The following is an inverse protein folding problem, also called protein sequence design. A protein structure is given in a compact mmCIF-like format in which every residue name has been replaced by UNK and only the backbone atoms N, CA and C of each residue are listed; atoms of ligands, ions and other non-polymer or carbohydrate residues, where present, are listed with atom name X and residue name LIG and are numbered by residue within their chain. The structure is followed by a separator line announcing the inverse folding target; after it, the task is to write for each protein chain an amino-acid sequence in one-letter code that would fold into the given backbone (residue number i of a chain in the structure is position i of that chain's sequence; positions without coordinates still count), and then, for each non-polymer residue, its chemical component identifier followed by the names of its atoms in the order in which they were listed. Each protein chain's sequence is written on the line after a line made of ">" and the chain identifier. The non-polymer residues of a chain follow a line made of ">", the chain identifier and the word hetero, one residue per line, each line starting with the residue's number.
data_IF_527410609722
#
_entry.id   IF_527410609722
#
_cell.length_a   1.000
_cell.length_b   1.000
_cell.length_c   1.000
_cell.angle_alpha   90.00
_cell.angle_beta   90.00
_cell.angle_gamma   90.00
#
_symmetry.space_group_name_H-M   'P 1'
#
loop_
_entity.id
_entity.type
_entity.pdbx_description
1 polymer ?
#
# COMPACT_ATOMS: atom_id res chain seq x y z
N UNK A 1 -59.08 21.86 -8.97
CA UNK A 1 -60.36 22.13 -10.12
C UNK A 1 -59.46 21.58 -11.27
N UNK A 2 -60.33 20.51 -11.94
CA UNK A 2 -60.43 20.05 -13.30
C UNK A 2 -59.06 19.04 -14.08
N UNK A 3 -59.31 17.78 -13.86
CA UNK A 3 -59.09 17.04 -14.95
C UNK A 3 -59.87 17.29 -16.10
N UNK A 4 -60.08 16.81 -17.29
CA UNK A 4 -59.66 15.51 -17.91
C UNK A 4 -59.25 15.31 -19.35
N UNK A 5 -58.91 13.80 -19.85
CA UNK A 5 -59.80 13.12 -20.97
C UNK A 5 -59.36 13.60 -22.56
N UNK A 6 -58.60 12.37 -23.40
CA UNK A 6 -58.64 11.81 -23.68
C UNK A 6 -57.81 10.65 -24.69
N UNK A 7 -58.17 9.72 -24.43
CA UNK A 7 -57.92 8.58 -25.72
C UNK A 7 -59.29 8.75 -26.69
N UNK A 8 -59.24 8.20 -28.04
CA UNK A 8 -59.02 6.70 -28.46
C UNK A 8 -58.42 6.03 -29.27
N UNK A 9 -58.61 5.34 -29.49
CA UNK A 9 -58.14 3.69 -30.37
C UNK A 9 -59.00 3.87 -31.52
N UNK A 10 -58.81 3.14 -32.88
CA UNK A 10 -59.20 1.96 -33.44
C UNK A 10 -58.82 1.49 -34.75
N UNK A 11 -58.39 0.06 -34.64
CA UNK A 11 -58.97 -0.64 -35.79
C UNK A 11 -58.41 -0.14 -37.13
N UNK A 12 -57.92 -1.83 -37.67
CA UNK A 12 -57.63 -2.40 -39.23
C UNK A 12 -57.10 -3.49 -39.26
N UNK A 13 -57.66 -4.46 -39.36
CA UNK A 13 -57.27 -6.11 -39.43
C UNK A 13 -57.55 -5.67 -41.41
N UNK A 14 -56.37 -6.72 -41.81
CA UNK A 14 -56.48 -7.23 -42.55
C UNK A 14 -55.69 -8.91 -43.42
N UNK A 15 -56.19 -10.04 -42.86
CA UNK A 15 -55.70 -10.84 -43.59
C UNK A 15 -55.30 -11.26 -44.67
N UNK A 16 -54.27 -11.92 -45.20
CA UNK A 16 -54.18 -12.86 -46.81
C UNK A 16 -53.30 -14.04 -46.37
N UNK A 17 -53.01 -15.40 -46.21
CA UNK A 17 -52.01 -16.34 -46.23
C UNK A 17 -51.44 -17.04 -47.10
N UNK A 18 -50.16 -17.46 -47.10
CA UNK A 18 -49.78 -18.66 -48.02
C UNK A 18 -48.88 -18.55 -48.60
N UNK A 19 -47.51 -19.18 -47.90
CA UNK A 19 -45.97 -19.22 -48.77
C UNK A 19 -45.99 -20.51 -47.78
N UNK A 20 -45.99 -21.59 -48.19
CA UNK A 20 -45.01 -23.21 -47.41
C UNK A 20 -43.80 -22.93 -48.50
N UNK A 21 -42.62 -22.68 -47.77
CA UNK A 21 -41.65 -23.10 -48.13
C UNK A 21 -40.99 -24.32 -47.44
N UNK A 22 -39.96 -25.23 -48.04
CA UNK A 22 -40.05 -26.91 -47.36
C UNK A 22 -38.82 -27.14 -46.54
N UNK A 23 -39.07 -27.57 -45.82
CA UNK A 23 -38.20 -28.47 -44.82
C UNK A 23 -36.92 -27.87 -44.67
N UNK A 24 -36.05 -27.00 -43.63
CA UNK A 24 -34.99 -27.56 -43.15
C UNK A 24 -34.72 -28.76 -42.27
N UNK A 25 -33.20 -28.77 -42.88
CA UNK A 25 -33.06 -30.45 -42.49
C UNK A 25 -32.46 -30.12 -40.63
N UNK A 26 -32.62 -31.44 -39.81
CA UNK A 26 -32.81 -31.20 -38.39
C UNK A 26 -31.13 -30.93 -37.67
N UNK A 27 -31.31 -30.43 -37.03
CA UNK A 27 -29.87 -29.98 -36.07
C UNK A 27 -29.15 -31.22 -35.72
N UNK A 28 -28.02 -31.17 -36.85
CA UNK A 28 -26.86 -32.15 -35.99
C UNK A 28 -26.74 -32.01 -34.60
N UNK A 29 -27.12 -32.78 -34.02
CA UNK A 29 -26.59 -32.80 -32.37
C UNK A 29 -25.27 -33.05 -32.35
N UNK A 30 -24.16 -31.82 -32.36
CA UNK A 30 -22.86 -32.00 -31.82
C UNK A 30 -23.12 -32.58 -30.55
N UNK A 31 -22.37 -33.81 -30.78
CA UNK A 31 -22.25 -34.42 -29.66
C UNK A 31 -21.34 -33.46 -28.92
N UNK A 32 -21.47 -33.32 -27.43
CA UNK A 32 -21.21 -32.34 -26.50
C UNK A 32 -19.57 -33.19 -25.61
N UNK A 33 -18.33 -33.67 -26.87
CA UNK A 33 -17.21 -34.62 -26.62
C UNK A 33 -17.04 -33.65 -24.77
N UNK A 34 -17.05 -34.82 -23.58
CA UNK A 34 -16.79 -34.82 -22.61
C UNK A 34 -15.91 -33.10 -22.08
N UNK A 35 -16.96 -33.22 -20.52
CA UNK A 35 -16.21 -32.04 -19.75
C UNK A 35 -14.94 -32.47 -19.42
N UNK A 36 -13.81 -31.52 -19.35
CA UNK A 36 -12.80 -31.44 -18.94
C UNK A 36 -12.07 -32.67 -17.93
N UNK A 37 -11.95 -33.71 -18.30
CA UNK A 37 -11.24 -35.20 -17.83
C UNK A 37 -9.86 -34.48 -16.94
N UNK A 38 -9.95 -35.17 -16.08
CA UNK A 38 -8.46 -34.62 -15.20
C UNK A 38 -7.70 -34.99 -15.42
N UNK A 39 -6.84 -33.70 -16.83
CA UNK A 39 -5.74 -34.30 -17.15
C UNK A 39 -4.46 -34.40 -16.17
N UNK A 40 -3.76 -35.25 -17.02
CA UNK A 40 -2.60 -35.48 -16.83
C UNK A 40 -1.79 -34.24 -16.21
N UNK A 41 -0.86 -34.22 -15.04
CA UNK A 41 -0.09 -32.79 -15.32
C UNK A 41 0.68 -32.57 -16.10
N UNK A 42 0.77 -31.44 -16.47
CA UNK A 42 2.16 -31.49 -17.78
C UNK A 42 3.78 -31.77 -16.87
N UNK A 43 4.21 -32.11 -17.94
CA UNK A 43 5.87 -32.76 -17.18
C UNK A 43 6.13 -31.21 -16.57
N UNK A 44 5.92 -29.64 -16.81
CA UNK A 44 6.25 -28.80 -15.94
C UNK A 44 6.07 -29.08 -13.84
N UNK A 45 4.25 -29.45 -14.56
CA UNK A 45 3.76 -29.15 -13.20
C UNK A 45 4.18 -30.52 -12.40
N UNK A 46 4.17 -31.81 -13.26
CA UNK A 46 5.09 -33.24 -12.28
C UNK A 46 6.49 -32.65 -11.60
N UNK A 47 7.10 -31.72 -12.06
CA UNK A 47 8.44 -31.44 -11.87
C UNK A 47 8.22 -30.63 -10.77
N UNK A 48 7.26 -29.71 -10.17
CA UNK A 48 7.00 -28.83 -9.44
C UNK A 48 6.73 -29.35 -8.64
N UNK A 49 5.75 -30.40 -8.44
CA UNK A 49 5.06 -31.78 -7.32
C UNK A 49 6.29 -32.43 -6.62
N UNK A 50 7.20 -32.54 -7.48
CA UNK A 50 8.23 -33.53 -6.99
C UNK A 50 9.26 -32.61 -6.26
N UNK A 51 9.25 -31.11 -6.79
CA UNK A 51 10.60 -29.98 -5.91
C UNK A 51 9.58 -30.20 -4.84
N UNK A 52 8.25 -29.70 -4.96
CA UNK A 52 7.35 -29.11 -3.49
C UNK A 52 7.57 -30.09 -2.35
N UNK A 53 7.70 -31.71 -2.68
CA UNK A 53 7.83 -32.55 -1.71
C UNK A 53 9.41 -32.61 -1.24
N UNK A 54 10.49 -31.93 -1.95
CA UNK A 54 11.89 -32.31 -1.45
C UNK A 54 11.84 -30.52 0.00
N UNK A 55 10.18 -30.14 -0.25
CA UNK A 55 10.39 -28.94 0.94
C UNK A 55 10.35 -29.46 2.66
N UNK A 56 10.47 -31.14 2.55
CA UNK A 56 10.16 -32.02 4.16
C UNK A 56 11.58 -32.38 4.00
N UNK A 57 12.75 -32.39 2.95
CA UNK A 57 14.38 -32.27 3.21
C UNK A 57 15.20 -31.52 4.48
N UNK A 58 15.57 -32.29 5.03
CA UNK A 58 16.37 -31.60 5.95
C UNK A 58 17.70 -30.89 6.31
N UNK A 59 18.27 -31.01 4.76
CA UNK A 59 19.76 -30.61 3.95
C UNK A 59 19.66 -29.03 3.57
N UNK A 60 20.25 -27.91 4.66
CA UNK A 60 19.92 -26.93 4.07
C UNK A 60 20.39 -26.60 2.50
N UNK A 61 20.83 -27.59 2.15
CA UNK A 61 21.43 -27.12 0.65
C UNK A 61 20.11 -27.88 -0.38
N UNK A 62 19.63 -28.79 0.14
CA UNK A 62 18.86 -28.84 -0.88
C UNK A 62 17.37 -28.34 -0.84
N UNK A 63 17.21 -27.90 0.82
CA UNK A 63 16.17 -26.61 1.00
C UNK A 63 16.27 -25.25 0.00
N UNK A 64 17.75 -25.01 -0.08
CA UNK A 64 17.81 -23.87 -1.03
C UNK A 64 17.93 -23.97 -2.20
N UNK A 65 18.45 -24.65 -2.60
CA UNK A 65 17.77 -25.36 -4.13
C UNK A 65 16.53 -25.40 -4.31
N UNK A 66 15.96 -26.00 -3.82
CA UNK A 66 14.30 -26.54 -3.99
C UNK A 66 13.67 -24.97 -3.87
N UNK A 67 13.72 -24.27 -3.17
CA UNK A 67 13.39 -22.82 -2.86
C UNK A 67 13.44 -21.71 -3.84
N UNK A 68 15.15 -21.98 -4.59
CA UNK A 68 15.41 -21.00 -5.55
C UNK A 68 14.55 -21.55 -6.76
N UNK A 69 14.31 -22.42 -7.33
CA UNK A 69 14.12 -23.60 -8.25
C UNK A 69 12.63 -22.65 -8.35
N UNK A 70 11.52 -22.99 -7.09
CA UNK A 70 10.01 -22.99 -6.86
C UNK A 70 9.68 -21.39 -6.93
N UNK A 71 10.59 -20.55 -6.37
CA UNK A 71 10.52 -19.01 -6.75
C UNK A 71 10.42 -18.71 -8.17
N UNK A 72 11.48 -19.04 -8.69
CA UNK A 72 12.00 -18.83 -10.59
C UNK A 72 10.90 -19.73 -11.33
N UNK A 73 9.67 -20.61 -11.00
CA UNK A 73 8.98 -20.86 -11.51
C UNK A 73 7.37 -20.05 -11.24
N UNK A 74 7.29 -18.71 -10.38
CA UNK A 74 6.86 -18.39 -10.25
C UNK A 74 5.27 -18.67 -9.97
N UNK A 75 4.52 -17.92 -11.10
CA UNK A 75 3.58 -18.79 -10.81
C UNK A 75 2.53 -20.23 -10.91
N UNK A 76 3.71 -20.68 -11.76
CA UNK A 76 3.64 -22.02 -12.40
C UNK A 76 4.05 -22.86 -10.61
N UNK A 77 4.59 -22.67 -9.75
CA UNK A 77 4.86 -23.43 -8.44
C UNK A 77 3.72 -22.78 -7.65
N UNK A 78 2.51 -22.41 -7.88
CA UNK A 78 1.90 -22.52 -6.74
C UNK A 78 0.55 -23.45 -6.46
N UNK A 79 0.01 -24.20 -7.51
CA UNK A 79 -0.55 -25.70 -7.03
C UNK A 79 0.40 -26.91 -6.25
N UNK A 80 1.33 -26.38 -6.42
CA UNK A 80 2.13 -27.84 -6.40
C UNK A 80 2.74 -27.05 -4.90
N UNK A 81 2.57 -25.85 -4.22
CA UNK A 81 2.78 -25.13 -2.98
C UNK A 81 1.62 -25.18 -2.06
N UNK A 82 0.34 -25.16 -3.05
CA UNK A 82 -0.75 -24.78 -1.97
C UNK A 82 -1.01 -26.69 -1.38
N UNK A 83 -1.16 -27.74 -2.55
CA UNK A 83 -1.01 -28.78 -1.54
C UNK A 83 0.54 -28.92 -0.90
N UNK A 84 1.30 -28.97 -1.35
CA UNK A 84 2.28 -28.99 0.37
C UNK A 84 2.26 -28.05 1.55
N UNK A 85 1.30 -26.84 1.32
CA UNK A 85 1.16 -26.53 2.59
C UNK A 85 -0.41 -27.31 3.12
N UNK A 86 -0.49 -28.41 2.57
CA UNK A 86 -1.47 -28.74 3.54
C UNK A 86 -1.22 -30.55 3.71
N UNK A 87 0.13 -31.14 2.76
CA UNK A 87 0.10 -32.34 3.07
C UNK A 87 1.63 -32.61 3.32
N UNK A 88 2.12 -31.80 3.26
CA UNK A 88 3.59 -31.74 4.01
C UNK A 88 3.77 -32.00 5.27
N UNK A 89 5.15 -32.62 6.03
CA UNK A 89 5.41 -32.49 7.50
C UNK A 89 5.26 -31.06 7.83
N UNK A 90 5.24 -30.75 9.17
CA UNK A 90 4.86 -29.43 9.98
C UNK A 90 6.65 -28.33 9.77
N UNK A 91 7.44 -28.90 9.28
CA UNK A 91 8.26 -27.90 8.65
C UNK A 91 8.32 -27.79 7.21
N UNK A 92 8.18 -28.77 6.29
CA UNK A 92 7.30 -28.75 5.35
C UNK A 92 6.28 -27.34 4.56
N UNK A 93 5.52 -27.35 5.23
CA UNK A 93 3.92 -26.64 5.91
C UNK A 93 4.25 -25.16 5.79
N UNK A 94 5.29 -24.79 6.95
CA UNK A 94 5.78 -23.69 7.05
C UNK A 94 6.69 -23.39 5.60
N UNK A 95 7.43 -24.25 5.55
CA UNK A 95 8.39 -23.55 4.09
C UNK A 95 7.72 -23.23 2.88
N UNK A 96 6.64 -24.41 2.12
CA UNK A 96 5.49 -23.71 1.46
C UNK A 96 4.54 -22.79 1.48
N UNK A 97 4.22 -22.26 2.86
CA UNK A 97 3.29 -21.21 2.83
C UNK A 97 4.30 -20.00 3.32
N UNK A 98 5.32 -20.10 3.48
CA UNK A 98 6.49 -18.64 3.09
C UNK A 98 6.53 -19.00 1.91
N UNK A 99 6.54 -19.59 0.84
CA UNK A 99 7.14 -19.49 -0.53
C UNK A 99 5.96 -18.92 -1.18
N UNK A 100 4.46 -18.65 -0.97
CA UNK A 100 3.47 -19.32 -1.27
C UNK A 100 3.04 -17.42 -1.15
N UNK A 101 3.75 -16.83 0.15
CA UNK A 101 3.31 -15.76 0.37
C UNK A 101 4.10 -14.51 -0.19
N UNK A 102 5.58 -15.33 -0.42
CA UNK A 102 6.54 -14.20 -1.83
C UNK A 102 6.12 -14.28 -2.97
N UNK A 103 5.28 -15.46 -3.77
CA UNK A 103 4.35 -15.28 -4.83
C UNK A 103 3.55 -14.07 -4.53
N UNK A 104 2.73 -14.38 -3.45
CA UNK A 104 1.76 -12.91 -3.25
C UNK A 104 2.35 -11.70 -3.88
N UNK A 105 3.69 -11.39 -2.73
CA UNK A 105 4.37 -10.24 -2.44
C UNK A 105 4.73 -9.51 -3.80
N UNK A 106 5.77 -10.53 -4.70
CA UNK A 106 6.07 -10.41 -5.96
C UNK A 106 5.48 -9.70 -7.24
N UNK A 107 4.06 -9.45 -7.01
CA UNK A 107 3.55 -8.52 -8.33
C UNK A 107 3.62 -7.31 -7.57
N UNK A 108 3.24 -7.23 -6.04
CA UNK A 108 2.77 -6.02 -5.21
C UNK A 108 4.20 -5.28 -5.28
N UNK A 109 5.61 -6.07 -5.42
CA UNK A 109 6.86 -5.51 -5.15
C UNK A 109 7.56 -4.54 -6.57
N UNK A 110 7.02 -5.86 -7.65
CA UNK A 110 6.84 -4.70 -8.99
C UNK A 110 6.51 -3.39 -9.40
N UNK A 111 4.94 -3.13 -8.55
CA UNK A 111 4.15 -2.36 -8.73
C UNK A 111 4.57 -1.18 -7.65
N UNK A 112 5.04 -1.59 -6.85
CA UNK A 112 5.66 -0.76 -5.74
C UNK A 112 6.99 0.24 -6.42
N UNK A 113 8.22 -0.91 -6.65
CA UNK A 113 9.31 -0.27 -6.92
C UNK A 113 8.74 0.71 -8.79
N UNK A 114 7.90 -0.15 -9.49
CA UNK A 114 7.33 1.13 -10.68
C UNK A 114 6.67 2.35 -10.52
N UNK A 115 5.87 2.18 -9.34
CA UNK A 115 5.16 3.34 -9.19
C UNK A 115 6.53 4.06 -8.41
N UNK A 116 7.62 4.29 -7.58
CA UNK A 116 8.42 5.08 -6.74
C UNK A 116 9.58 5.73 -8.06
N UNK A 117 9.54 5.02 -8.67
CA UNK A 117 10.26 5.11 -9.98
C UNK A 117 9.99 6.34 -10.96
N UNK A 118 8.33 6.69 -10.51
CA UNK A 118 8.06 7.76 -11.91
C UNK A 118 8.53 9.00 -11.18
N UNK A 119 8.39 10.07 -12.11
CA UNK A 119 8.71 11.22 -11.84
C UNK A 119 7.63 11.89 -10.73
N UNK A 120 6.39 11.73 -10.88
CA UNK A 120 5.68 12.52 -9.96
C UNK A 120 4.74 11.23 -9.12
N UNK A 121 5.24 11.25 -7.77
CA UNK A 121 4.54 10.41 -6.51
C UNK A 121 3.62 10.73 -5.72
N UNK A 122 2.59 10.40 -5.49
CA UNK A 122 1.63 10.80 -4.10
C UNK A 122 2.10 10.30 -3.19
N UNK A 123 1.91 10.48 -2.18
CA UNK A 123 2.50 9.91 -0.54
C UNK A 123 1.54 9.31 -0.53
N UNK A 124 -0.12 9.39 -0.77
CA UNK A 124 -0.88 8.57 0.07
C UNK A 124 -1.12 7.21 -1.14
N UNK A 125 -1.30 7.35 -1.99
CA UNK A 125 -1.24 5.67 -2.92
C UNK A 125 0.33 5.47 -3.01
N UNK A 126 1.44 5.58 -2.49
CA UNK A 126 2.52 5.33 -2.06
C UNK A 126 2.38 4.44 -0.92
N UNK A 127 2.32 4.87 0.32
CA UNK A 127 1.73 3.78 1.33
C UNK A 127 0.77 3.12 1.38
N UNK A 128 -0.42 3.08 0.77
CA UNK A 128 -1.50 2.16 0.42
C UNK A 128 -0.51 1.23 -0.65
N UNK A 129 0.20 1.37 -1.42
CA UNK A 129 1.04 -0.12 -1.75
C UNK A 129 2.05 -0.43 -0.78
N UNK A 130 2.66 0.36 0.17
CA UNK A 130 3.25 -0.14 0.85
C UNK A 130 2.07 -1.20 2.07
N UNK A 131 1.40 -1.07 2.39
CA UNK A 131 0.68 -1.73 3.47
C UNK A 131 0.34 -3.27 1.73
N UNK A 132 -0.02 -3.03 0.91
CA UNK A 132 -0.04 -4.63 0.33
C UNK A 132 0.88 -4.93 0.28
N UNK A 133 2.05 -4.56 0.34
CA UNK A 133 3.14 -5.94 0.29
C UNK A 133 3.17 -7.06 1.68
N UNK A 134 2.38 -6.13 2.44
CA UNK A 134 2.30 -6.94 4.03
C UNK A 134 0.97 -8.12 4.00
N UNK A 135 0.31 -7.05 3.35
CA UNK A 135 -1.47 -7.82 3.05
C UNK A 135 -1.82 -7.43 1.49
N UNK A 136 -1.78 -8.79 0.45
CA UNK A 136 -1.88 -8.35 -0.79
C UNK A 136 -3.47 -8.26 -1.08
N UNK A 137 -4.30 -8.62 -0.31
CA UNK A 137 -5.85 -8.34 -0.28
C UNK A 137 -6.03 -6.64 0.39
N UNK A 138 -5.12 -6.31 0.73
CA UNK A 138 -5.48 -4.76 1.13
C UNK A 138 -6.23 -4.11 0.63
N UNK A 139 -7.85 -3.58 0.77
CA UNK A 139 -8.42 -2.92 0.36
C UNK A 139 -8.12 -1.34 0.93
N UNK A 140 -7.66 0.01 -0.04
CA UNK A 140 -7.59 0.95 1.10
C UNK A 140 -8.73 1.93 1.40
N UNK A 141 -10.11 1.58 0.43
CA UNK A 141 -11.39 2.07 0.51
C UNK A 141 -11.79 2.84 1.78
N UNK A 142 -11.53 2.11 3.01
CA UNK A 142 -11.86 1.82 4.37
C UNK A 142 -11.48 2.96 4.94
N UNK A 143 -9.72 3.05 4.86
CA UNK A 143 -8.91 4.18 4.75
C UNK A 143 -8.95 5.47 4.60
N UNK A 144 -9.42 5.31 3.14
CA UNK A 144 -9.82 6.84 2.46
C UNK A 144 -10.91 8.03 2.93
N UNK A 145 -11.87 6.32 3.27
CA UNK A 145 -12.98 7.32 3.42
C UNK A 145 -13.18 7.53 5.00
N UNK A 146 -12.07 7.00 6.01
CA UNK A 146 -11.65 7.87 7.23
C UNK A 146 -10.94 9.05 6.99
N UNK A 147 -9.90 9.08 6.00
CA UNK A 147 -9.24 10.56 5.80
C UNK A 147 -9.93 11.62 5.47
N UNK A 148 -10.81 10.95 4.35
CA UNK A 148 -12.23 11.68 4.12
C UNK A 148 -13.29 12.57 5.10
N UNK A 149 -13.03 11.39 6.07
CA UNK A 149 -14.27 12.09 7.48
C UNK A 149 -13.09 13.25 8.37
N UNK A 150 -11.75 12.95 8.64
CA UNK A 150 -10.98 13.37 9.41
C UNK A 150 -10.84 14.85 8.57
N UNK A 151 -10.75 14.50 7.39
CA UNK A 151 -10.63 16.27 6.54
C UNK A 151 -12.18 16.94 6.43
N UNK A 152 -13.27 16.21 7.05
CA UNK A 152 -14.40 17.34 6.77
C UNK A 152 -14.25 17.78 8.35
N UNK A 153 -13.96 17.07 8.83
CA UNK A 153 -14.20 17.34 10.40
C UNK A 153 -13.09 18.84 10.50
N UNK A 154 -12.25 18.75 9.63
CA UNK A 154 -10.80 19.97 10.06
C UNK A 154 -11.39 20.96 9.01
N UNK A 155 -11.88 21.16 8.06
CA UNK A 155 -12.74 21.94 7.33
C UNK A 155 -13.59 22.96 7.75
N UNK A 156 -14.46 22.09 8.37
CA UNK A 156 -15.66 22.01 9.66
C UNK A 156 -15.21 23.60 10.98
N UNK A 157 -13.99 22.85 11.34
CA UNK A 157 -13.64 24.05 12.76
C UNK A 157 -12.57 24.68 11.57
N UNK A 158 -12.36 24.71 10.63
CA UNK A 158 -11.65 26.23 10.06
C UNK A 158 -12.64 26.66 9.59
N UNK A 159 -13.55 26.54 8.86
CA UNK A 159 -14.38 27.69 8.21
C UNK A 159 -15.07 28.59 8.88
N UNK A 160 -14.35 29.29 10.36
CA UNK A 160 -14.58 30.59 10.92
C UNK A 160 -13.55 31.82 10.64
N UNK A 161 -12.50 30.41 9.92
CA UNK A 161 -10.99 30.95 10.49
C UNK A 161 -10.68 31.48 8.87
N UNK A 162 -10.28 33.07 9.39
CA UNK A 162 -9.65 33.67 8.26
C UNK A 162 -8.05 33.35 7.74
N UNK A 163 -7.42 33.51 8.47
CA UNK A 163 -5.84 33.68 8.52
C UNK A 163 -5.55 32.09 7.87
N UNK A 164 -4.97 31.78 7.05
CA UNK A 164 -4.57 30.38 6.51
C UNK A 164 -3.64 29.42 7.82
N UNK A 165 -2.85 30.36 8.43
CA UNK A 165 -2.27 30.03 9.60
C UNK A 165 -2.83 29.08 10.39
N UNK A 166 -3.90 29.69 11.02
CA UNK A 166 -5.03 29.62 12.03
C UNK A 166 -5.88 28.73 11.53
N UNK A 167 -6.16 28.46 10.41
CA UNK A 167 -6.96 27.22 9.70
C UNK A 167 -6.45 26.34 9.93
N UNK A 168 -5.07 26.35 9.36
CA UNK A 168 -4.25 25.22 9.64
C UNK A 168 -3.60 24.25 10.97
N UNK A 169 -3.93 25.06 11.76
CA UNK A 169 -4.12 24.79 13.47
C UNK A 169 -4.99 24.25 13.50
N UNK A 170 -6.30 24.17 12.58
CA UNK A 170 -7.54 23.19 13.09
C UNK A 170 -7.00 22.06 12.39
N UNK A 171 -5.92 21.37 11.90
CA UNK A 171 -5.80 20.44 11.58
C UNK A 171 -4.70 19.60 12.73
N UNK A 172 -4.47 20.15 13.41
CA UNK A 172 -3.85 20.02 14.69
C UNK A 172 -4.69 19.32 15.53
N UNK A 173 -5.49 20.58 16.23
CA UNK A 173 -6.98 20.59 16.76
C UNK A 173 -7.78 18.93 16.94
N UNK A 174 -7.92 19.31 15.55
CA UNK A 174 -9.02 17.68 15.10
C UNK A 174 -8.14 16.51 15.21
N UNK A 175 -6.71 16.81 14.57
CA UNK A 175 -6.34 15.27 14.49
C UNK A 175 -5.76 14.89 16.10
N UNK A 176 -4.85 15.77 16.77
CA UNK A 176 -4.03 16.01 18.12
C UNK A 176 -5.17 15.82 19.16
N UNK A 177 -6.24 16.52 18.99
CA UNK A 177 -7.34 16.21 20.23
C UNK A 177 -8.12 15.40 19.96
N UNK A 178 -9.14 16.15 19.00
CA UNK A 178 -10.39 15.83 19.52
C UNK A 178 -10.25 13.95 18.46
N UNK A 179 -9.50 13.62 17.59
CA UNK A 179 -9.53 12.16 17.52
C UNK A 179 -8.27 11.41 17.80
N UNK A 180 -7.70 12.10 18.97
CA UNK A 180 -6.08 11.35 19.52
C UNK A 180 -5.12 11.06 18.91
N UNK A 181 -4.87 11.38 17.73
CA UNK A 181 -3.37 10.80 17.48
C UNK A 181 -2.10 11.17 17.66
N UNK A 182 -1.28 10.22 18.36
CA UNK A 182 -0.38 10.76 18.87
C UNK A 182 0.94 9.71 18.93
N UNK A 183 2.28 9.78 19.46
CA UNK A 183 3.20 8.82 19.72
C UNK A 183 3.24 7.85 20.31
N UNK A 184 3.98 6.63 19.97
CA UNK A 184 4.16 5.54 20.49
C UNK A 184 5.26 5.41 21.03
N UNK A 185 5.51 5.57 22.24
CA UNK A 185 7.19 5.45 22.65
C UNK A 185 7.23 3.86 22.60
N UNK A 186 6.23 2.98 23.35
CA UNK A 186 6.47 1.78 23.22
C UNK A 186 6.22 1.28 22.28
N UNK A 187 7.42 -0.09 22.17
CA UNK A 187 7.04 -0.55 20.49
C UNK A 187 7.09 -0.22 19.29
N UNK A 188 7.96 1.30 19.27
CA UNK A 188 8.07 1.99 18.08
C UNK A 188 8.09 1.36 16.77
N UNK A 189 9.25 0.07 16.59
CA UNK A 189 9.27 -0.57 15.29
C UNK A 189 7.90 -1.78 14.86
N UNK A 190 6.97 -2.12 15.92
CA UNK A 190 5.86 -2.31 15.83
C UNK A 190 4.91 -2.34 14.36
N UNK A 191 4.77 -3.37 13.19
CA UNK A 191 3.92 -3.04 12.48
C UNK A 191 2.55 -2.13 12.01
N UNK A 192 1.81 -2.49 13.28
CA UNK A 192 0.29 -1.32 13.89
C UNK A 192 1.37 -0.18 14.11
N UNK A 193 2.08 0.43 14.59
CA UNK A 193 2.71 1.63 14.58
C UNK A 193 3.07 2.57 13.65
N UNK A 194 3.47 1.91 12.35
CA UNK A 194 4.60 2.09 10.94
C UNK A 194 3.31 1.77 10.31
N UNK A 195 2.68 0.97 9.96
CA UNK A 195 1.82 1.17 8.51
C UNK A 195 0.50 1.89 8.80
N UNK A 196 0.53 2.46 7.55
CA UNK A 196 -0.92 3.97 7.48
C UNK A 196 -2.40 3.35 8.22
N UNK A 197 -3.02 2.05 7.46
CA UNK A 197 -3.99 1.72 7.88
C UNK A 197 -3.92 1.28 9.47
N UNK A 198 -3.09 0.70 10.26
CA UNK A 198 -3.15 0.30 11.44
C UNK A 198 -3.17 1.47 11.96
N UNK A 199 -2.43 2.69 12.11
CA UNK A 199 -2.04 4.24 12.63
C UNK A 199 -3.38 4.63 12.68
N UNK A 200 -4.21 4.56 11.36
CA UNK A 200 -5.60 4.87 11.27
C UNK A 200 -6.42 4.93 12.25
N UNK A 201 -6.78 3.48 12.54
CA UNK A 201 -7.22 2.65 13.50
C UNK A 201 -6.97 3.14 14.74
N UNK A 202 -5.76 2.81 15.08
CA UNK A 202 -5.26 2.42 16.72
C UNK A 202 -5.03 4.23 17.16
N UNK A 203 -4.76 5.01 16.29
CA UNK A 203 -4.40 6.42 16.55
C UNK A 203 -3.23 6.67 17.06
N UNK A 204 -1.97 5.77 17.12
CA UNK A 204 -1.01 5.44 17.93
C UNK A 204 0.29 5.29 16.61
N UNK A 205 1.32 6.03 15.99
CA UNK A 205 2.46 5.76 15.05
C UNK A 205 3.44 6.53 15.88
N UNK A 206 4.52 6.00 14.85
CA UNK A 206 5.95 6.51 14.39
C UNK A 206 5.20 8.07 14.04
N UNK A 207 6.66 9.06 14.22
CA UNK A 207 6.57 10.29 13.73
C UNK A 207 6.33 10.26 12.07
N UNK A 208 6.83 9.82 10.97
CA UNK A 208 6.76 9.84 9.77
C UNK A 208 5.38 9.11 9.61
N UNK A 209 4.61 8.48 10.05
CA UNK A 209 3.07 7.93 9.60
C UNK A 209 2.14 8.68 9.72
N UNK A 210 2.45 9.50 11.59
CA UNK A 210 1.82 10.13 11.86
C UNK A 210 1.37 11.57 10.90
N UNK A 211 2.89 12.34 10.41
CA UNK A 211 2.96 13.55 9.65
C UNK A 211 2.32 12.93 8.16
N UNK A 212 2.28 11.86 7.97
CA UNK A 212 1.94 11.40 6.85
C UNK A 212 0.27 11.63 6.80
N UNK A 213 -0.03 10.74 7.96
CA UNK A 213 -1.99 11.34 8.04
C UNK A 213 -2.25 12.39 7.96
N UNK A 214 -1.51 13.17 8.98
CA UNK A 214 -1.75 15.08 8.77
C UNK A 214 -1.36 15.26 7.57
N UNK A 215 -0.42 15.27 6.75
CA UNK A 215 -0.58 15.88 5.35
C UNK A 215 -1.79 14.98 4.67
N UNK A 216 -2.21 13.95 4.54
CA UNK A 216 -3.09 13.54 3.55
C UNK A 216 -4.62 13.72 3.83
N UNK A 217 -4.24 14.50 5.23
CA UNK A 217 -5.99 15.22 5.58
C UNK A 217 -5.41 16.46 5.28
N UNK A 218 -4.66 16.92 5.01
CA UNK A 218 -4.54 18.60 4.78
C UNK A 218 -4.97 18.84 3.24
N UNK A 219 -4.23 18.03 2.64
CA UNK A 219 -4.44 17.92 1.42
C UNK A 219 -6.03 17.91 1.15
N UNK A 220 -6.99 17.24 1.73
CA UNK A 220 -8.20 16.83 1.20
C UNK A 220 -9.01 18.20 1.52
N UNK A 221 -8.67 18.74 2.97
CA UNK A 221 -8.83 20.08 3.68
C UNK A 221 -9.05 21.65 2.79
N UNK A 222 -7.85 21.18 1.75
CA UNK A 222 -7.43 22.59 0.46
C UNK A 222 -6.15 23.22 1.70
N UNK A 223 -5.47 21.95 2.49
CA UNK A 223 -4.43 23.14 3.77
C UNK A 223 -3.31 23.20 3.05
N UNK A 224 -2.46 23.92 2.85
CA UNK A 224 -1.27 23.77 2.45
C UNK A 224 -0.03 23.37 3.48
N UNK A 225 0.52 21.97 3.60
CA UNK A 225 1.69 21.40 4.60
C UNK A 225 2.76 21.18 3.87
N UNK A 226 4.08 20.65 4.90
CA UNK A 226 5.31 20.50 4.87
C UNK A 226 5.32 19.00 5.54
N UNK A 227 6.71 18.23 4.75
CA UNK A 227 7.07 16.99 5.84
C UNK A 227 8.46 17.86 5.72
N UNK A 228 9.30 17.92 7.20
CA UNK A 228 10.59 17.96 7.40
C UNK A 228 11.51 17.03 8.06
N UNK A 229 12.20 16.45 7.12
CA UNK A 229 13.30 15.18 7.48
C UNK A 229 14.08 15.33 8.27
N UNK A 230 13.71 15.56 9.85
CA UNK A 230 15.12 15.43 10.94
C UNK A 230 15.52 13.98 10.87
N UNK A 231 16.51 14.06 11.09
CA UNK A 231 17.15 12.59 11.68
C UNK A 231 16.76 12.00 13.01
N UNK A 232 16.09 10.86 12.28
CA UNK A 232 15.62 10.13 13.79
C UNK A 232 13.87 10.31 14.10
N UNK A 233 13.49 11.67 13.72
CA UNK A 233 12.18 12.47 13.18
C UNK A 233 11.54 13.09 12.15
N UNK A 234 10.20 12.89 12.07
CA UNK A 234 9.83 13.57 11.17
C UNK A 234 8.69 14.87 12.04
N UNK A 235 8.69 16.52 11.20
CA UNK A 235 7.83 17.19 11.59
C UNK A 235 7.02 17.43 10.51
N UNK A 236 5.95 18.18 11.04
CA UNK A 236 4.88 18.62 9.94
C UNK A 236 5.22 20.56 10.03
N UNK A 237 5.40 20.94 8.76
CA UNK A 237 5.22 22.58 8.59
C UNK A 237 3.63 22.98 8.22
N UNK A 238 3.10 23.59 9.08
CA UNK A 238 2.08 24.01 8.66
C UNK A 238 2.28 25.47 7.70
N UNK A 239 1.84 25.78 6.43
CA UNK A 239 1.80 26.91 5.81
C UNK A 239 0.76 27.73 6.13
N UNK A 240 1.06 29.53 6.15
CA UNK A 240 -0.11 30.41 6.14
C UNK A 240 0.41 31.23 4.80
N UNK A 241 0.11 32.48 4.57
CA UNK A 241 0.69 32.76 3.49
C UNK A 241 2.12 34.00 3.58
N UNK A 242 2.37 34.09 4.69
CA UNK A 242 4.04 34.68 5.07
C UNK A 242 4.53 34.20 5.57
N UNK A 243 4.08 32.99 7.06
CA UNK A 243 4.93 32.58 8.04
C UNK A 243 4.40 31.20 7.40
N UNK A 244 4.92 30.28 8.90
CA UNK A 244 4.45 29.04 8.52
C UNK A 244 4.98 28.50 9.86
N UNK A 245 4.58 27.65 10.55
CA UNK A 245 4.75 26.78 12.10
C UNK A 245 5.13 25.74 11.89
N UNK A 246 5.85 25.19 12.70
CA UNK A 246 6.31 24.02 12.79
C UNK A 246 5.97 23.37 13.83
N UNK A 247 5.04 22.07 13.99
CA UNK A 247 4.54 20.93 14.68
C UNK A 247 4.91 19.88 14.72
N UNK A 248 4.83 18.88 15.57
CA UNK A 248 5.00 17.62 15.91
C UNK A 248 4.02 16.78 16.41
N UNK A 249 3.04 15.69 15.68
CA UNK A 249 1.73 15.71 15.21
C UNK A 249 2.44 14.19 16.39
N UNK A 250 3.48 13.65 16.57
CA UNK A 250 4.08 13.12 17.68
C UNK A 250 3.67 13.06 18.77
N UNK A 251 3.98 14.78 19.18
CA UNK A 251 3.81 15.10 20.72
C UNK A 251 2.21 15.82 20.42
N UNK A 252 1.43 15.02 19.84
CA UNK A 252 -0.11 15.81 19.66
C UNK A 252 -0.29 17.10 19.29
N UNK A 253 0.83 17.94 18.19
CA UNK A 253 0.97 18.94 17.33
C UNK A 253 1.82 19.89 18.10
N UNK A 254 2.43 19.06 18.98
CA UNK A 254 3.06 20.96 19.89
C UNK A 254 4.08 21.33 19.08
N UNK A 255 4.19 23.03 19.17
CA UNK A 255 4.37 23.84 18.54
C UNK A 255 6.28 23.50 18.64
N UNK A 256 6.80 23.40 17.44
CA UNK A 256 8.36 23.77 17.33
C UNK A 256 9.37 24.91 16.91
N UNK A 257 10.16 25.59 17.79
CA UNK A 257 10.63 26.47 17.51
C UNK A 257 12.04 25.80 16.04
N UNK A 258 12.45 26.55 15.06
CA UNK A 258 13.44 26.02 14.23
C UNK A 258 14.86 26.55 14.98
N UNK A 259 14.67 27.24 15.78
CA UNK A 259 16.27 27.37 17.34
C UNK A 259 16.41 26.15 18.39
N UNK A 260 14.91 26.04 18.67
CA UNK A 260 15.25 24.49 19.55
C UNK A 260 15.50 23.10 18.93
N UNK A 261 15.23 23.07 17.92
CA UNK A 261 15.28 22.09 16.76
C UNK A 261 16.76 21.77 16.14
N UNK A 262 17.74 23.31 15.87
CA UNK A 262 19.08 23.13 16.04
C UNK A 262 19.97 22.83 16.94
N UNK A 263 19.18 23.26 18.27
CA UNK A 263 19.62 23.11 19.24
C UNK A 263 20.18 21.70 19.72
N UNK A 264 18.66 20.87 19.89
CA UNK A 264 18.74 19.04 20.16
C UNK A 264 19.15 18.51 18.88
N UNK A 265 19.71 18.86 17.76
CA UNK A 265 19.89 18.31 16.68
C UNK A 265 21.52 18.72 17.05
N UNK A 266 21.93 19.72 17.08
CA UNK A 266 23.18 19.57 17.52
C UNK A 266 23.70 18.61 18.86
N UNK A 267 22.72 18.83 20.00
CA UNK A 267 22.59 18.03 21.19
C UNK A 267 22.59 16.12 21.30
N UNK A 268 22.47 15.84 20.41
CA UNK A 268 22.34 14.54 19.21
C UNK A 268 24.00 14.49 18.96
N UNK A 269 25.14 15.19 18.60
CA UNK A 269 25.42 14.70 17.08
C UNK A 269 25.56 15.49 16.09
N UNK A 270 24.30 15.53 15.51
CA UNK A 270 24.11 15.96 14.58
C UNK A 270 24.58 17.44 13.92
N UNK A 271 25.17 17.52 12.84
CA UNK A 271 25.91 19.16 12.26
C UNK A 271 24.43 19.42 11.37
N UNK A 272 24.28 21.42 11.36
CA UNK A 272 23.69 21.78 10.59
C UNK A 272 23.40 21.29 9.30
N UNK A 273 22.25 21.03 8.91
CA UNK A 273 21.84 20.51 7.54
C UNK A 273 20.54 21.21 6.53
N UNK A 274 20.42 22.47 6.21
CA UNK A 274 19.51 22.96 5.68
C UNK A 274 18.22 22.29 4.88
N UNK A 275 18.73 20.99 4.32
CA UNK A 275 17.79 20.17 3.96
C UNK A 275 16.76 19.46 5.05
N UNK A 276 17.05 19.40 6.38
CA UNK A 276 15.92 18.78 6.76
C UNK A 276 15.36 19.74 7.28
N UNK A 277 15.21 21.71 7.18
CA UNK A 277 14.58 22.40 7.24
C UNK A 277 13.54 22.91 5.82
N UNK A 278 13.78 22.03 4.78
CA UNK A 278 13.03 22.16 3.39
C UNK A 278 11.81 21.18 3.40
N UNK A 279 10.74 21.09 3.22
CA UNK A 279 9.55 20.46 2.41
C UNK A 279 10.50 19.49 1.77
N UNK A 280 10.32 18.07 2.08
CA UNK A 280 10.40 16.60 1.77
C UNK A 280 9.40 16.23 0.26
N UNK A 281 10.17 15.64 -0.14
CA UNK A 281 9.37 15.41 -1.73
C UNK A 281 8.70 14.02 -1.14
N UNK A 282 7.68 13.15 -1.62
CA UNK A 282 6.62 12.48 -1.37
C UNK A 282 7.09 10.74 -1.66
N UNK A 283 8.29 10.87 -2.77
CA UNK A 283 9.13 9.67 -2.80
C UNK A 283 9.98 9.50 -2.06
N UNK A 284 11.09 10.66 -1.40
CA UNK A 284 11.59 10.56 -0.21
C UNK A 284 11.48 10.16 1.09
N UNK A 285 9.99 10.74 1.40
CA UNK A 285 9.16 10.10 2.51
C UNK A 285 8.53 8.79 2.59
N UNK A 286 8.33 8.35 1.07
CA UNK A 286 7.97 6.91 0.73
C UNK A 286 9.32 6.08 1.36
N UNK A 287 10.72 6.35 0.65
CA UNK A 287 11.84 5.45 1.04
C UNK A 287 11.70 5.70 2.58
N UNK A 288 12.11 6.34 3.11
CA UNK A 288 12.34 6.50 4.24
C UNK A 288 10.85 5.58 5.77
N UNK A 289 9.19 5.71 4.92
CA UNK A 289 8.57 4.94 5.16
C UNK A 289 8.99 3.04 4.83
N UNK A 290 9.37 2.84 3.33
CA UNK A 290 10.07 1.17 3.39
C UNK A 290 11.20 1.50 4.02
N UNK A 291 12.10 2.10 4.79
CA UNK A 291 12.99 1.86 5.41
C UNK A 291 12.39 1.54 6.92
N UNK A 292 11.76 2.50 7.56
CA UNK A 292 10.66 1.66 8.77
C UNK A 292 10.55 0.07 9.14
N UNK A 293 9.61 -0.14 7.59
CA UNK A 293 8.82 -1.05 7.51
C UNK A 293 10.02 -1.96 7.69
N UNK A 294 10.93 -2.04 6.79
CA UNK A 294 12.15 -2.74 6.47
C UNK A 294 12.49 -2.91 8.49
N UNK A 295 13.07 -2.34 8.67
CA UNK A 295 13.87 -2.24 10.25
C UNK A 295 12.62 -3.12 11.03
N UNK A 296 11.23 -2.73 10.98
CA UNK A 296 10.16 -3.63 11.81
C UNK A 296 9.77 -5.23 11.20
N UNK A 297 10.18 -5.30 10.17
CA UNK A 297 10.23 -6.55 10.01
C UNK A 297 11.64 -7.48 9.94
N UNK A 298 12.83 -6.71 10.13
CA UNK A 298 13.78 -7.36 10.54
C UNK A 298 13.78 -7.51 12.09
N UNK A 299 13.45 -6.44 12.95
CA UNK A 299 13.19 -7.06 14.66
C UNK A 299 12.23 -8.01 14.93
N UNK A 300 10.87 -8.10 13.91
CA UNK A 300 10.21 -8.84 14.07
C UNK A 300 10.12 -10.43 13.32
N UNK A 301 11.64 -10.61 13.19
CA UNK A 301 11.54 -11.96 12.40
C UNK A 301 10.63 -12.37 10.41
N UNK A 302 10.10 -11.21 10.11
CA UNK A 302 8.95 -10.93 9.20
C UNK A 302 10.20 -11.63 7.65
N UNK A 303 10.76 -12.14 7.77
CA UNK A 303 12.05 -12.71 6.57
C UNK A 303 11.47 -12.32 5.35
N UNK A 304 10.89 -12.74 4.70
CA UNK A 304 9.74 -12.87 3.26
C UNK A 304 9.41 -11.03 3.03
N UNK A 305 9.04 -10.57 3.97
CA UNK A 305 8.36 -9.05 3.77
C UNK A 305 10.12 -8.24 4.15
N UNK A 306 10.75 -8.55 4.61
CA UNK A 306 11.92 -8.04 4.53
C UNK A 306 12.77 -7.80 3.59
N UNK A 307 12.59 -9.34 2.73
CA UNK A 307 13.36 -9.21 0.92
C UNK A 307 13.24 -8.18 0.23
N UNK A 308 11.47 -8.17 0.64
CA UNK A 308 10.69 -7.74 -0.23
C UNK A 308 11.43 -6.19 -0.55
N UNK A 309 11.20 -5.31 1.00
CA UNK A 309 11.20 -4.17 1.64
C UNK A 309 12.80 -3.89 1.06
N UNK A 310 13.88 -4.70 1.06
CA UNK A 310 15.22 -4.43 1.15
C UNK A 310 15.61 -4.41 -1.00
N UNK A 311 14.50 -4.86 -1.12
CA UNK A 311 14.69 -5.40 -3.23
C UNK A 311 14.25 -3.46 -3.33
N UNK A 312 13.14 -2.70 -2.96
CA UNK A 312 12.55 -1.90 -3.01
C UNK A 312 13.35 -0.47 -3.02
N UNK A 313 14.16 -0.64 -1.84
CA UNK A 313 15.23 0.20 -1.30
C UNK A 313 16.31 0.36 -2.13
N UNK A 314 16.89 -0.92 -2.75
CA UNK A 314 18.08 -0.87 -3.53
C UNK A 314 17.41 -0.83 -4.75
N UNK A 315 16.07 -1.13 -5.57
CA UNK A 315 15.98 -0.26 -6.66
C UNK A 315 15.68 1.29 -6.75
N UNK A 316 15.20 2.24 -5.82
CA UNK A 316 15.42 3.53 -5.23
C UNK A 316 16.85 3.91 -5.27
N UNK A 317 17.57 3.38 -5.18
CA UNK A 317 19.26 3.99 -4.73
C UNK A 317 19.53 4.01 -6.26
N UNK A 318 20.02 5.65 -5.85
CA UNK A 318 20.85 6.59 -7.05
C UNK A 318 21.64 5.32 -7.68
N UNK A 319 21.67 5.04 -8.93
CA UNK A 319 22.58 4.43 -9.58
C UNK A 319 23.75 5.07 -9.93
N UNK A 320 24.86 4.86 -8.79
CA UNK A 320 25.96 5.13 -8.74
C UNK A 320 26.51 5.04 -10.86
N UNK A 321 26.74 6.13 -10.84
CA UNK A 321 27.37 6.19 -12.08
C UNK A 321 28.81 5.51 -12.22
N UNK A 322 28.28 4.56 -12.76
CA UNK A 322 29.67 3.55 -13.58
C UNK A 322 30.04 3.71 -14.62
N UNK A 323 31.44 5.13 -14.58
CA UNK A 323 32.34 5.35 -15.60
C UNK A 323 32.64 6.71 -15.75
N UNK A 324 33.68 6.68 -14.57
CA UNK A 324 34.53 7.89 -14.67
C UNK A 324 35.90 7.68 -13.68
N UNK A 325 36.54 6.05 -14.69
CA UNK A 325 37.83 5.90 -14.10
C UNK A 325 38.17 5.00 -15.36
N UNK A 326 39.25 5.87 -17.02
CA UNK A 326 39.82 5.34 -18.09
C UNK A 326 39.78 7.08 -18.77
N UNK A 327 40.89 8.14 -18.79
CA UNK A 327 41.55 8.47 -18.97
C UNK A 327 43.20 9.17 -18.24
#
# INVERSE_FOLDING_TARGET
>A
MVRPDSEPALNGSDDVPLGTDPAAPPPVRRQVEGGPGAGHPSALQARLESLARLLDDDSPTVQSAVQLHLREARRAAAPALIRASRTATAPGRVRARALLADLRRAPVQRRVVGYLTRDRVDLERGLFLLCRLNDPSFDPRPSQRLLDELARDVARKSRMRVDPLHRAQALVEVLGFDHGFQGAPDEFHRADRVQIDRVLSNRRGIPLTLCAIYACVAVRAGLRVGLLPLPGHVLLRLHGETTSLIVDPYHRGEVRSESDLKRQLKARGHGFNAAWFRDADARSMLRRQTANLARSAELYGRRGELRALRSILSALEPRRAQGATAS
#
